data_IF_487535439034
#
_entry.id   IF_487535439034
#
_cell.length_a   1.000
_cell.length_b   1.000
_cell.length_c   1.000
_cell.angle_alpha   90.00
_cell.angle_beta   90.00
_cell.angle_gamma   90.00
#
_symmetry.space_group_name_H-M   'P 1'
#
loop_
_entity.id
_entity.type
_entity.pdbx_description
1 polymer ?
#
# COMPACT_ATOMS: atom_id res chain seq x y z
N UNK A 1 -4.80 -15.79 28.52
CA UNK A 1 -4.25 -16.63 26.82
C UNK A 1 -3.00 -16.25 26.86
N UNK A 2 -2.07 -16.73 26.09
CA UNK A 2 -1.04 -16.20 25.61
C UNK A 2 -1.01 -16.10 24.36
N UNK A 3 -0.65 -14.66 23.52
CA UNK A 3 -0.31 -14.45 22.46
C UNK A 3 1.03 -13.80 21.81
N UNK A 4 1.00 -13.23 20.81
CA UNK A 4 2.73 -13.23 19.84
C UNK A 4 3.60 -12.34 21.27
N UNK A 5 5.09 -12.63 20.54
CA UNK A 5 6.06 -11.83 21.73
C UNK A 5 5.84 -12.64 23.09
N UNK A 6 5.15 -13.82 23.36
CA UNK A 6 4.63 -14.49 25.04
C UNK A 6 5.44 -15.87 25.14
N UNK A 7 6.06 -16.29 26.08
CA UNK A 7 6.37 -17.65 26.27
C UNK A 7 6.12 -17.92 27.89
N UNK A 8 6.24 -19.42 27.81
CA UNK A 8 5.11 -19.85 28.87
C UNK A 8 6.79 -20.40 29.45
N UNK A 9 7.18 -20.04 30.31
CA UNK A 9 8.54 -21.28 31.31
C UNK A 9 7.83 -22.59 31.50
N UNK A 10 8.57 -23.24 31.24
CA UNK A 10 8.23 -24.70 31.29
C UNK A 10 8.60 -24.88 32.48
N UNK A 11 9.33 -24.74 33.55
CA UNK A 11 9.43 -25.08 35.04
C UNK A 11 8.73 -23.80 35.93
N UNK A 12 8.49 -23.29 35.18
CA UNK A 12 7.18 -22.51 36.67
C UNK A 12 5.95 -22.02 35.95
N UNK A 13 4.91 -21.27 36.56
CA UNK A 13 3.69 -20.69 35.87
C UNK A 13 4.31 -18.88 35.34
N UNK A 14 5.07 -18.32 35.12
CA UNK A 14 5.37 -16.88 34.72
C UNK A 14 5.54 -17.08 33.44
N UNK A 15 4.96 -15.83 32.72
CA UNK A 15 4.51 -15.76 31.11
C UNK A 15 5.95 -14.79 31.14
N UNK A 16 7.23 -14.97 29.94
CA UNK A 16 8.53 -13.92 30.03
C UNK A 16 7.80 -13.79 28.59
N UNK A 17 8.86 -12.75 28.27
CA UNK A 17 8.45 -11.84 27.23
C UNK A 17 9.93 -12.76 25.75
N UNK A 18 9.49 -12.41 24.97
CA UNK A 18 10.08 -12.98 23.87
C UNK A 18 10.97 -11.92 23.23
N UNK A 19 10.24 -10.32 23.45
CA UNK A 19 10.63 -9.52 22.09
C UNK A 19 10.78 -8.07 23.02
N UNK A 20 12.02 -7.18 22.73
CA UNK A 20 11.40 -6.14 22.80
C UNK A 20 10.25 -4.79 22.79
N UNK A 21 9.23 -4.63 23.54
CA UNK A 21 8.45 -4.08 23.01
C UNK A 21 7.19 -3.89 24.37
N UNK A 22 6.19 -3.01 23.97
CA UNK A 22 5.24 -2.78 25.07
C UNK A 22 4.15 -3.91 25.66
N UNK A 23 3.39 -4.14 26.46
CA UNK A 23 2.73 -5.18 26.65
C UNK A 23 1.30 -4.48 26.45
N UNK A 24 0.49 -5.64 25.17
CA UNK A 24 -0.54 -5.26 24.72
C UNK A 24 -1.71 -6.56 25.49
N UNK A 25 -2.76 -6.05 26.15
CA UNK A 25 -3.59 -6.50 26.94
C UNK A 25 -5.16 -6.79 25.98
N UNK A 26 -5.15 -7.55 25.41
CA UNK A 26 -6.76 -7.75 24.86
C UNK A 26 -7.68 -8.22 25.55
N UNK A 27 -8.56 -8.06 26.44
CA UNK A 27 -9.22 -8.67 27.33
C UNK A 27 -8.76 -9.87 28.25
N UNK A 28 -8.62 -11.29 27.55
CA UNK A 28 -7.30 -12.38 28.77
C UNK A 28 -7.06 -12.94 27.72
N UNK A 29 -6.11 -12.13 26.84
CA UNK A 29 -4.58 -12.63 25.52
C UNK A 29 -4.20 -11.12 26.16
N UNK A 30 -3.21 -11.45 26.21
CA UNK A 30 -1.49 -11.05 26.78
C UNK A 30 -0.65 -10.87 25.59
N UNK A 31 -0.19 -9.90 24.92
CA UNK A 31 1.18 -9.81 23.52
C UNK A 31 1.69 -8.89 24.11
N UNK A 32 2.84 -9.10 23.23
CA UNK A 32 3.97 -7.81 23.56
C UNK A 32 4.19 -7.17 22.15
N UNK A 33 3.53 -6.26 21.98
CA UNK A 33 4.01 -5.38 20.62
C UNK A 33 5.38 -4.86 20.55
N UNK A 34 6.31 -5.66 19.45
CA UNK A 34 7.32 -5.50 19.61
C UNK A 34 7.95 -3.73 19.11
N UNK A 35 8.85 -3.25 19.49
CA UNK A 35 9.23 -1.93 18.72
C UNK A 35 9.18 -1.79 17.27
N UNK A 36 9.88 -2.95 16.91
CA UNK A 36 9.81 -2.89 15.31
C UNK A 36 9.51 -4.57 14.54
N UNK A 37 8.81 -4.76 13.84
CA UNK A 37 8.45 -6.13 12.77
C UNK A 37 8.26 -5.71 11.33
N UNK A 38 8.39 -7.14 11.03
CA UNK A 38 8.08 -7.22 9.69
C UNK A 38 6.09 -7.29 10.15
N UNK A 39 6.11 -6.44 8.35
CA UNK A 39 4.41 -7.07 8.51
C UNK A 39 4.21 -8.65 8.26
N UNK A 40 3.17 -8.65 9.63
CA UNK A 40 2.29 -10.04 9.32
C UNK A 40 0.97 -9.98 8.31
N UNK A 41 1.03 -10.51 7.82
CA UNK A 41 -0.24 -10.55 6.75
C UNK A 41 -1.25 -11.03 7.63
N UNK A 42 -2.43 -10.41 7.55
CA UNK A 42 -3.60 -10.83 7.92
C UNK A 42 -4.78 -10.81 7.14
N UNK A 43 -5.89 -11.83 7.17
CA UNK A 43 -6.64 -11.51 5.93
C UNK A 43 -7.53 -10.67 5.75
N UNK A 44 -7.77 -10.16 4.20
CA UNK A 44 -8.40 -9.02 3.96
C UNK A 44 -7.59 -7.87 3.89
N UNK A 45 -6.62 -7.58 4.41
CA UNK A 45 -5.54 -6.46 3.98
C UNK A 45 -4.99 -6.22 2.49
N UNK A 46 -4.93 -4.58 1.93
CA UNK A 46 -4.89 -4.62 1.30
C UNK A 46 -3.12 -3.93 0.74
N UNK A 47 -2.33 -4.90 0.04
CA UNK A 47 -1.56 -4.78 0.33
C UNK A 47 -0.90 -3.96 -1.30
N UNK A 48 0.71 -3.69 -1.40
CA UNK A 48 1.13 -3.70 -2.42
C UNK A 48 2.42 -4.40 -2.60
N UNK A 49 2.76 -5.24 -3.56
CA UNK A 49 3.50 -6.24 -3.78
C UNK A 49 4.44 -6.06 -4.99
N UNK A 50 5.81 -6.58 -4.76
CA UNK A 50 6.63 -7.00 -5.97
C UNK A 50 6.65 -8.42 -6.25
N UNK A 51 6.83 -8.47 -7.81
CA UNK A 51 6.44 -9.65 -8.62
C UNK A 51 8.09 -10.13 -8.31
N UNK A 52 8.41 -11.30 -7.94
CA UNK A 52 9.82 -11.87 -7.32
C UNK A 52 10.46 -12.81 -8.68
N UNK A 53 9.37 -13.55 -8.78
CA UNK A 53 9.93 -14.88 -9.50
C UNK A 53 8.49 -15.49 -10.65
N UNK A 54 8.11 -15.59 -11.27
CA UNK A 54 7.08 -16.18 -12.05
C UNK A 54 7.40 -17.87 -12.41
N UNK A 55 6.29 -18.51 -12.00
CA UNK A 55 5.99 -20.05 -12.29
C UNK A 55 5.49 -20.91 -12.80
N UNK A 56 4.82 -21.84 -13.24
CA UNK A 56 4.20 -22.12 -14.40
C UNK A 56 2.39 -21.80 -13.66
N UNK A 57 2.18 -21.67 -12.71
CA UNK A 57 0.74 -21.32 -12.34
C UNK A 57 0.33 -20.34 -11.31
N UNK A 58 1.46 -19.70 -10.97
CA UNK A 58 1.01 -18.54 -9.85
C UNK A 58 2.60 -17.59 -9.86
N UNK A 59 2.34 -16.33 -9.51
CA UNK A 59 3.66 -15.34 -9.20
C UNK A 59 4.01 -15.52 -7.66
N UNK A 60 5.08 -15.20 -6.86
CA UNK A 60 5.76 -15.03 -5.60
C UNK A 60 5.92 -13.99 -5.96
N UNK A 61 5.50 -13.29 -4.69
CA UNK A 61 5.36 -11.77 -4.60
C UNK A 61 5.86 -11.11 -3.30
N UNK A 62 6.96 -10.62 -3.23
CA UNK A 62 7.64 -9.50 -2.17
C UNK A 62 6.67 -8.46 -1.53
N UNK A 63 6.21 -8.75 -0.18
CA UNK A 63 5.31 -7.84 0.44
C UNK A 63 6.00 -7.76 1.95
N UNK A 64 7.09 -7.11 1.63
CA UNK A 64 8.06 -7.47 3.13
C UNK A 64 7.95 -7.71 4.31
N UNK A 65 7.21 -9.13 4.09
CA UNK A 65 6.83 -10.23 5.06
C UNK A 65 7.77 -10.74 5.18
N UNK A 66 7.82 -11.64 6.45
CA UNK A 66 9.34 -12.86 6.64
C UNK A 66 9.13 -13.78 5.62
N UNK A 67 8.06 -14.20 4.66
CA UNK A 67 7.61 -15.22 3.88
C UNK A 67 7.37 -14.87 2.45
N UNK A 68 7.79 -14.76 1.08
CA UNK A 68 7.29 -14.55 0.08
C UNK A 68 5.60 -14.90 -0.27
N UNK A 69 4.92 -14.14 -0.49
CA UNK A 69 3.35 -14.28 -1.01
C UNK A 69 3.34 -15.07 -2.36
N UNK A 70 1.96 -15.92 -2.37
CA UNK A 70 1.73 -16.47 -3.60
C UNK A 70 0.54 -16.23 -4.08
N UNK A 71 0.43 -15.66 -5.58
CA UNK A 71 -0.56 -14.85 -6.52
C UNK A 71 -0.60 -15.92 -7.08
N UNK A 72 -1.93 -16.88 -7.17
CA UNK A 72 -2.34 -18.12 -8.20
C UNK A 72 -2.51 -17.58 -9.46
N UNK A 73 -2.51 -18.20 -10.88
CA UNK A 73 -3.64 -17.78 -11.86
C UNK A 73 -5.11 -17.76 -11.85
N UNK A 74 -5.70 -18.63 -10.49
CA UNK A 74 -6.66 -18.03 -10.61
C UNK A 74 -7.19 -17.26 -9.55
N UNK A 75 -6.38 -16.67 -9.29
CA UNK A 75 -6.67 -15.55 -8.37
C UNK A 75 -6.79 -14.01 -9.11
N UNK A 76 -6.45 -14.00 -10.28
CA UNK A 76 -6.07 -12.62 -11.01
C UNK A 76 -7.87 -12.63 -12.16
N UNK A 77 -7.82 -11.78 -12.08
CA UNK A 77 -8.77 -10.90 -13.47
C UNK A 77 -8.11 -11.17 -14.96
N UNK A 78 -8.90 -12.26 -15.37
CA UNK A 78 -8.10 -12.16 -17.03
C UNK A 78 -8.68 -11.58 -17.91
N UNK A 79 -7.99 -10.69 -19.12
CA UNK A 79 -8.56 -10.11 -20.29
C UNK A 79 -9.64 -11.19 -20.83
N UNK A 80 -10.98 -10.17 -21.14
CA UNK A 80 -12.09 -10.80 -21.28
C UNK A 80 -13.02 -11.13 -20.18
N UNK A 81 -12.96 -10.55 -18.96
CA UNK A 81 -14.20 -11.06 -18.19
C UNK A 81 -13.96 -11.95 -17.08
N UNK A 82 -14.88 -12.27 -16.07
CA UNK A 82 -14.90 -13.01 -15.03
C UNK A 82 -15.64 -14.59 -15.56
N UNK A 83 -16.42 -14.19 -16.66
CA UNK A 83 -17.11 -15.45 -17.24
C UNK A 83 -15.81 -16.28 -18.05
N UNK A 84 -14.41 -15.90 -18.81
CA UNK A 84 -13.74 -16.73 -19.53
C UNK A 84 -13.59 -17.67 -18.56
N UNK A 85 -13.68 -18.61 -19.32
CA UNK A 85 -12.93 -20.15 -19.29
C UNK A 85 -10.89 -19.77 -18.96
N UNK A 86 -10.66 -20.23 -17.60
CA UNK A 86 -9.48 -20.34 -17.99
C UNK A 86 -8.98 -21.90 -18.59
N UNK A 87 -7.65 -21.80 -19.25
CA UNK A 87 -7.24 -22.40 -20.63
C UNK A 87 -5.39 -22.99 -19.96
N UNK A 88 -5.30 -23.88 -20.66
CA UNK A 88 -3.52 -23.75 -20.25
C UNK A 88 -2.52 -23.02 -21.01
N UNK A 89 -3.23 -22.25 -22.45
CA UNK A 89 -2.39 -21.47 -22.83
C UNK A 89 -2.34 -20.19 -21.79
N UNK A 90 -3.39 -19.80 -21.33
CA UNK A 90 -2.72 -18.95 -20.36
C UNK A 90 -1.89 -19.36 -19.30
N UNK A 91 -1.51 -20.44 -18.92
CA UNK A 91 -0.40 -20.84 -18.13
C UNK A 91 0.64 -20.80 -19.08
N UNK A 92 0.95 -21.04 -20.05
CA UNK A 92 1.96 -20.42 -20.98
C UNK A 92 2.06 -19.44 -21.15
N UNK A 93 0.78 -18.22 -21.18
CA UNK A 93 1.53 -16.89 -21.71
C UNK A 93 0.99 -15.97 -20.05
N UNK A 94 1.52 -16.55 -19.03
CA UNK A 94 1.87 -16.37 -17.49
C UNK A 94 2.07 -15.05 -17.66
N UNK A 95 3.34 -15.25 -18.24
CA UNK A 95 4.08 -14.02 -18.42
C UNK A 95 3.48 -12.22 -18.82
N UNK A 96 2.72 -12.86 -19.72
CA UNK A 96 2.46 -11.28 -20.74
C UNK A 96 1.07 -10.44 -19.70
N UNK A 97 0.91 -10.88 -18.32
CA UNK A 97 0.23 -10.40 -17.35
C UNK A 97 1.15 -10.18 -16.10
N UNK A 98 2.17 -10.28 -15.48
CA UNK A 98 2.65 -10.06 -14.64
C UNK A 98 4.34 -10.75 -14.45
N UNK A 99 5.31 -9.82 -15.23
CA UNK A 99 6.94 -10.12 -15.06
C UNK A 99 7.68 -9.64 -14.01
N UNK A 100 8.76 -10.02 -13.52
CA UNK A 100 9.74 -10.00 -12.61
C UNK A 100 9.99 -8.45 -12.39
N UNK A 101 9.93 -7.76 -11.53
CA UNK A 101 9.88 -6.73 -11.10
C UNK A 101 8.88 -5.85 -10.93
N UNK A 102 7.58 -6.26 -11.66
CA UNK A 102 6.21 -5.66 -11.73
C UNK A 102 5.83 -5.44 -10.15
N UNK A 103 4.99 -4.15 -10.18
CA UNK A 103 4.29 -3.97 -9.01
C UNK A 103 3.06 -3.91 -8.97
N UNK A 104 2.31 -4.54 -7.97
CA UNK A 104 0.85 -4.72 -8.03
C UNK A 104 0.22 -4.78 -6.66
N UNK A 105 -1.06 -4.22 -7.00
CA UNK A 105 -1.96 -3.74 -5.75
C UNK A 105 -3.00 -5.22 -5.65
N UNK A 106 -2.86 -5.89 -4.53
CA UNK A 106 -3.87 -7.35 -4.08
C UNK A 106 -4.29 -7.57 -2.74
N UNK A 107 -5.11 -8.07 -2.95
CA UNK A 107 -5.49 -8.59 -1.35
C UNK A 107 -5.05 -9.56 -0.86
N UNK A 108 -5.11 -9.69 0.69
CA UNK A 108 -4.55 -11.11 1.09
C UNK A 108 -6.22 -11.86 1.40
N UNK A 109 -5.89 -13.33 0.58
CA UNK A 109 -7.04 -13.79 0.50
C UNK A 109 -7.11 -15.05 1.73
N UNK A 110 -6.10 -15.89 1.89
CA UNK A 110 -6.00 -16.90 3.21
C UNK A 110 -4.26 -16.69 3.60
N UNK A 111 -4.44 -17.09 4.78
CA UNK A 111 -3.07 -17.78 5.36
C UNK A 111 -2.69 -19.09 5.22
N UNK A 112 -1.48 -19.57 4.94
CA UNK A 112 -1.09 -20.90 4.53
C UNK A 112 -0.57 -20.83 6.46
N UNK A 113 -0.52 -22.47 6.50
CA UNK A 113 0.27 -23.24 8.01
C UNK A 113 1.03 -22.58 8.25
N UNK A 114 1.94 -22.18 7.53
CA UNK A 114 3.49 -21.93 7.32
C UNK A 114 3.90 -19.88 7.69
N UNK A 115 2.35 -19.67 7.67
CA UNK A 115 2.01 -17.69 7.78
C UNK A 115 2.21 -17.28 6.30
N UNK A 116 2.63 -17.88 5.20
CA UNK A 116 2.18 -17.26 3.72
C UNK A 116 1.10 -17.19 3.73
N UNK A 117 1.39 -15.56 2.72
CA UNK A 117 0.02 -15.46 2.24
C UNK A 117 0.09 -15.56 0.91
N UNK A 118 -1.52 -16.15 0.40
CA UNK A 118 -2.30 -16.17 -0.61
C UNK A 118 -2.79 -15.04 -1.16
N UNK A 119 -2.51 -14.38 -2.37
CA UNK A 119 -3.51 -12.83 -2.74
C UNK A 119 -4.15 -13.54 -4.03
N UNK A 120 -4.86 -12.00 -4.19
CA UNK A 120 -6.16 -12.02 -5.06
C UNK A 120 -6.07 -10.55 -5.46
N UNK A 121 -6.52 -10.68 -6.83
CA UNK A 121 -6.40 -9.23 -7.71
C UNK A 121 -8.00 -9.18 -8.45
N UNK A 122 -8.61 -9.51 -7.71
CA UNK A 122 -10.50 -9.83 -8.33
C UNK A 122 -11.10 -8.65 -8.04
N UNK A 123 -10.71 -7.59 -7.87
CA UNK A 123 -11.28 -6.07 -7.86
C UNK A 123 -10.81 -5.49 -9.36
N UNK A 124 -11.64 -4.72 -9.91
CA UNK A 124 -11.29 -3.98 -11.15
C UNK A 124 -10.07 -2.74 -10.60
N UNK A 125 -9.72 -2.44 -9.61
CA UNK A 125 -9.26 -1.60 -8.75
C UNK A 125 -8.06 -2.04 -8.22
N UNK A 126 -8.42 -3.48 -8.58
CA UNK A 126 -6.69 -4.13 -8.00
C UNK A 126 -6.19 -4.58 -9.47
N UNK A 127 -4.44 -4.65 -9.37
CA UNK A 127 -3.68 -5.35 -10.87
C UNK A 127 -2.46 -4.24 -10.61
N UNK A 128 -2.14 -4.37 -11.58
CA UNK A 128 -0.32 -3.91 -12.27
C UNK A 128 -0.51 -2.43 -12.29
N UNK A 129 0.51 -1.86 -11.08
CA UNK A 129 0.03 -0.25 -10.53
C UNK A 129 1.40 0.16 -12.22
N UNK A 130 0.58 1.25 -12.46
CA UNK A 130 1.91 2.58 -13.20
C UNK A 130 1.38 4.05 -13.17
N UNK A 131 2.06 4.75 -14.02
CA UNK A 131 2.01 5.93 -13.92
C UNK A 131 2.32 6.93 -12.74
N UNK A 132 3.00 5.85 -11.54
CA UNK A 132 3.42 6.66 -10.45
C UNK A 132 4.94 6.33 -9.94
N UNK A 133 5.12 6.17 -8.49
CA UNK A 133 6.04 6.45 -7.64
C UNK A 133 5.91 5.46 -6.50
N UNK A 134 6.67 4.59 -6.00
CA UNK A 134 7.08 3.59 -5.17
C UNK A 134 7.61 3.81 -4.53
N UNK A 135 6.94 3.90 -2.98
CA UNK A 135 7.73 4.19 -1.54
C UNK A 135 7.69 3.17 -0.79
N UNK A 136 8.87 2.62 -0.18
CA UNK A 136 8.53 1.46 0.94
C UNK A 136 8.71 2.76 2.50
N UNK A 137 7.90 2.06 3.56
CA UNK A 137 8.16 3.04 4.65
C UNK A 137 8.23 1.80 5.62
N UNK A 138 8.98 1.84 6.56
CA UNK A 138 9.58 0.61 7.83
C UNK A 138 7.93 -0.08 8.34
N UNK A 139 7.69 -0.76 8.15
CA UNK A 139 6.90 -1.80 8.75
C UNK A 139 6.78 -1.74 10.61
N UNK A 140 5.29 -1.73 10.43
CA UNK A 140 4.48 -2.06 12.20
C UNK A 140 5.20 -2.19 13.09
N UNK A 141 5.27 -1.18 13.78
CA UNK A 141 5.75 -1.56 15.41
C UNK A 141 6.48 -0.06 15.97
N UNK A 142 6.11 0.20 16.71
CA UNK A 142 6.39 1.11 17.66
C UNK A 142 5.47 2.34 17.51
N UNK A 143 4.13 2.31 16.80
CA UNK A 143 3.32 3.18 16.78
C UNK A 143 3.20 3.94 15.05
N UNK A 144 4.15 3.84 14.76
CA UNK A 144 3.88 4.37 13.34
C UNK A 144 4.09 3.72 12.65
N UNK A 145 3.82 4.46 11.11
CA UNK A 145 3.64 3.10 9.55
C UNK A 145 1.96 3.69 9.55
N UNK A 146 2.00 2.66 8.03
CA UNK A 146 0.16 2.55 7.46
C UNK A 146 -0.59 1.49 8.61
N UNK A 147 -1.35 1.99 8.61
CA UNK A 147 -2.66 1.19 9.73
C UNK A 147 -3.72 1.17 8.68
N UNK A 148 -4.21 0.01 9.21
CA UNK A 148 -5.68 -0.39 8.71
C UNK A 148 -6.72 0.59 8.79
N UNK A 149 -7.17 0.92 7.90
CA UNK A 149 -7.96 2.46 7.48
C UNK A 149 -9.40 1.83 6.84
N UNK A 150 -10.40 2.79 6.89
CA UNK A 150 -11.39 2.38 6.17
C UNK A 150 -11.61 2.31 4.44
N UNK A 151 -10.28 3.32 3.97
CA UNK A 151 -10.40 3.62 2.97
C UNK A 151 -8.53 3.25 2.56
N UNK A 152 -7.70 2.66 1.96
CA UNK A 152 -6.27 2.71 1.93
C UNK A 152 -6.37 2.81 0.22
N UNK A 153 -7.24 3.23 -1.25
CA UNK A 153 -7.02 3.74 -1.77
C UNK A 153 -8.11 4.90 -1.94
N UNK A 154 -7.53 6.20 -2.04
CA UNK A 154 -8.04 7.61 -2.35
C UNK A 154 -7.59 7.97 -3.27
N UNK A 155 -7.96 9.25 -3.65
CA UNK A 155 -7.61 10.73 -4.46
C UNK A 155 -7.62 12.01 -3.80
N UNK A 156 -6.14 12.27 -4.20
CA UNK A 156 -6.16 13.99 -3.31
C UNK A 156 -5.93 14.96 -4.47
N UNK A 157 -7.24 15.97 -4.43
CA UNK A 157 -7.17 17.06 -5.19
C UNK A 157 -5.74 17.82 -4.81
N UNK A 158 -5.11 17.82 -5.86
CA UNK A 158 -3.67 18.67 -5.40
C UNK A 158 -3.44 20.23 -6.33
N UNK A 159 -2.83 21.15 -5.34
CA UNK A 159 -2.78 22.42 -5.50
C UNK A 159 -2.11 22.64 -7.24
N UNK A 160 -1.81 23.93 -7.48
CA UNK A 160 -0.41 24.43 -8.56
C UNK A 160 -0.57 23.73 -9.57
N UNK A 161 -2.06 23.52 -10.25
CA UNK A 161 -2.09 22.87 -11.48
C UNK A 161 -1.68 21.37 -11.36
N UNK A 162 -1.59 20.22 -10.10
CA UNK A 162 -1.07 18.81 -10.39
C UNK A 162 -2.31 18.23 -10.76
N UNK A 163 -3.36 18.44 -10.79
CA UNK A 163 -4.77 17.40 -11.08
C UNK A 163 -4.79 16.59 -9.85
N UNK A 164 -5.75 15.42 -10.18
CA UNK A 164 -6.14 14.75 -9.39
C UNK A 164 -4.46 13.25 -9.41
N UNK A 165 -4.39 13.18 -7.93
CA UNK A 165 -3.42 11.91 -7.62
C UNK A 165 -4.26 10.85 -6.82
N UNK A 166 -4.00 9.46 -7.14
CA UNK A 166 -4.49 8.69 -6.46
C UNK A 166 -3.36 8.19 -5.51
N UNK A 167 -3.44 7.56 -4.07
CA UNK A 167 -3.01 7.13 -3.41
C UNK A 167 -3.44 5.90 -3.12
N UNK A 168 -2.02 4.65 -2.68
CA UNK A 168 -2.56 3.40 -2.45
C UNK A 168 -1.63 3.38 -0.93
N UNK A 169 -2.03 3.04 0.39
CA UNK A 169 -1.28 2.76 1.00
C UNK A 169 -1.77 1.15 1.37
N UNK A 170 -0.49 0.68 1.11
CA UNK A 170 -0.58 -0.70 1.49
C UNK A 170 -0.32 -1.56 2.78
N UNK A 171 -1.09 -2.17 3.56
CA UNK A 171 -1.11 -2.18 5.04
C UNK A 171 0.67 -2.82 5.45
N UNK A 172 1.66 -2.82 4.63
CA UNK A 172 2.53 -3.33 5.06
C UNK A 172 3.62 -3.19 4.25
N UNK A 173 3.10 -1.45 4.32
CA UNK A 173 4.47 -0.41 4.51
C UNK A 173 4.40 -0.19 2.92
N UNK A 174 4.48 -0.74 1.90
CA UNK A 174 4.22 -0.53 0.67
C UNK A 174 3.49 0.85 -0.13
N UNK A 175 3.96 1.94 -0.67
CA UNK A 175 2.88 2.96 -0.98
C UNK A 175 3.16 3.56 -2.39
N UNK A 176 1.71 4.03 -3.09
CA UNK A 176 1.82 3.28 -4.95
C UNK A 176 1.19 5.16 -4.88
N UNK A 177 1.70 6.15 -5.07
CA UNK A 177 1.75 7.46 -5.66
C UNK A 177 1.39 8.08 -7.05
N UNK A 178 0.17 7.70 -7.43
CA UNK A 178 -0.21 8.22 -9.18
C UNK A 178 -0.81 8.95 -9.45
N UNK A 179 -0.77 9.19 -10.88
CA UNK A 179 -1.75 10.42 -11.46
C UNK A 179 -3.00 9.68 -11.46
N UNK A 180 -4.06 10.46 -11.24
CA UNK A 180 -5.25 9.76 -11.43
C UNK A 180 -5.47 9.76 -12.67
N UNK A 181 -6.07 8.48 -13.28
CA UNK A 181 -6.55 7.79 -14.14
C UNK A 181 -7.86 7.69 -14.59
N UNK A 182 -9.00 8.79 -14.90
CA UNK A 182 -10.35 8.48 -14.23
C UNK A 182 -10.45 6.58 -15.10
N UNK A 183 -11.33 5.87 -14.48
CA UNK A 183 -11.69 4.66 -15.58
C UNK A 183 -12.45 5.30 -16.17
N UNK A 184 -12.58 4.40 -17.38
CA UNK A 184 -13.58 4.97 -18.53
C UNK A 184 -15.25 4.52 -18.50
N UNK A 185 -15.51 4.33 -17.40
CA UNK A 185 -16.63 4.23 -16.59
C UNK A 185 -17.93 5.66 -16.79
N UNK A 186 -17.65 6.53 -17.33
CA UNK A 186 -18.54 7.77 -17.30
C UNK A 186 -19.12 8.04 -17.97
N UNK A 187 -19.86 6.80 -18.91
CA UNK A 187 -20.67 6.75 -19.89
C UNK A 187 -21.77 6.25 -19.09
N UNK A 188 -22.87 6.70 -18.92
CA UNK A 188 -24.23 6.51 -19.15
C UNK A 188 -24.88 5.83 -19.31
N UNK A 189 -25.03 4.33 -19.37
CA UNK A 189 -25.56 3.09 -20.23
C UNK A 189 -24.54 2.15 -20.82
N UNK A 190 -23.56 1.78 -20.28
CA UNK A 190 -22.38 0.55 -20.71
C UNK A 190 -22.82 -0.89 -19.80
N UNK A 191 -23.64 -1.54 -20.63
CA UNK A 191 -23.59 -2.50 -19.67
C UNK A 191 -22.30 -3.48 -18.77
N UNK A 192 -22.89 -3.44 -17.17
CA UNK A 192 -21.62 -3.49 -16.45
C UNK A 192 -20.06 -5.36 -16.95
N UNK A 193 -20.73 -6.44 -17.71
CA UNK A 193 -20.16 -7.22 -18.81
C UNK A 193 -19.70 -6.43 -19.51
N UNK A 194 -19.87 -5.43 -20.67
CA UNK A 194 -18.65 -5.01 -21.46
C UNK A 194 -17.74 -3.99 -21.06
N UNK A 195 -17.99 -3.10 -20.30
CA UNK A 195 -16.94 -2.35 -18.92
C UNK A 195 -15.65 -3.14 -19.22
N UNK A 196 -16.28 -4.56 -18.11
CA UNK A 196 -15.06 -5.43 -17.89
C UNK A 196 -14.17 -6.01 -18.96
N UNK A 197 -14.30 -6.33 -20.36
CA UNK A 197 -13.89 -6.83 -21.38
C UNK A 197 -12.52 -5.32 -21.96
N UNK A 198 -13.56 -3.99 -21.81
CA UNK A 198 -12.26 -3.23 -22.55
C UNK A 198 -11.06 -2.59 -21.69
N UNK A 199 -11.61 -2.67 -20.74
CA UNK A 199 -10.50 -2.63 -19.18
C UNK A 199 -9.32 -3.30 -19.29
N UNK A 200 -9.65 -4.62 -19.51
CA UNK A 200 -9.07 -5.75 -19.22
C UNK A 200 -7.26 -5.81 -19.86
N UNK A 201 -7.53 -5.59 -21.17
CA UNK A 201 -6.25 -5.40 -21.71
C UNK A 201 -5.86 -4.11 -21.09
N UNK A 202 -5.72 -3.29 -20.66
CA UNK A 202 -5.12 -1.85 -20.30
C UNK A 202 -4.41 -2.19 -18.86
N UNK A 203 -5.65 -2.90 -18.06
CA UNK A 203 -5.09 -3.61 -16.63
C UNK A 203 -3.47 -4.22 -16.69
N UNK A 204 -2.88 -5.28 -17.58
CA UNK A 204 -1.76 -5.64 -17.59
C UNK A 204 -0.21 -4.58 -18.59
N UNK A 205 -0.85 -3.47 -18.86
CA UNK A 205 0.14 -3.08 -19.37
C UNK A 205 1.07 -2.34 -18.91
N UNK A 206 2.41 -2.70 -19.13
CA UNK A 206 3.51 -1.72 -18.58
C UNK A 206 3.86 -0.32 -19.34
N UNK A 207 3.23 -0.23 -20.06
CA UNK A 207 3.73 1.38 -20.57
C UNK A 207 2.47 2.44 -19.68
N UNK A 208 3.40 3.38 -19.46
CA UNK A 208 2.83 4.36 -18.62
C UNK A 208 2.20 5.71 -19.56
N UNK A 209 1.68 6.53 -19.05
CA UNK A 209 1.23 7.33 -19.60
C UNK A 209 2.37 9.07 -19.16
N UNK A 210 1.82 10.10 -20.46
CA UNK A 210 2.25 11.27 -20.01
C UNK A 210 2.10 11.56 -18.86
N UNK A 211 3.00 12.20 -17.86
CA UNK A 211 2.80 13.36 -16.81
C UNK A 211 3.33 14.18 -16.88
N UNK A 212 2.67 15.39 -16.73
CA UNK A 212 3.25 16.71 -16.52
C UNK A 212 4.19 17.05 -15.36
N UNK A 213 4.83 17.54 -15.64
CA UNK A 213 6.00 18.39 -14.37
C UNK A 213 5.05 18.51 -13.01
N UNK A 214 4.11 19.75 -12.95
CA UNK A 214 2.92 19.79 -11.90
C UNK A 214 2.56 18.82 -11.30
N UNK A 215 2.14 17.60 -11.81
CA UNK A 215 1.24 16.42 -11.38
C UNK A 215 2.72 15.42 -10.47
N UNK A 216 3.96 15.39 -11.02
CA UNK A 216 4.90 15.04 -10.61
C UNK A 216 5.70 15.40 -9.47
N UNK A 217 5.99 17.10 -9.42
CA UNK A 217 6.02 17.74 -7.93
C UNK A 217 4.98 17.12 -6.95
N UNK A 218 3.67 17.46 -6.82
CA UNK A 218 2.30 16.95 -6.20
C UNK A 218 2.60 15.33 -5.56
N UNK A 219 2.95 14.55 -6.44
CA UNK A 219 3.66 12.78 -6.08
C UNK A 219 4.51 12.66 -5.16
N UNK A 220 5.59 13.38 -5.53
CA UNK A 220 6.55 13.88 -4.79
C UNK A 220 6.46 14.71 -2.99
N UNK A 221 5.73 15.38 -3.44
CA UNK A 221 5.25 16.19 -2.09
C UNK A 221 4.35 15.48 -1.05
N UNK A 222 3.80 14.64 -1.68
CA UNK A 222 3.05 13.68 -0.95
C UNK A 222 3.20 12.83 -0.37
N UNK A 223 4.26 12.11 -1.13
CA UNK A 223 5.52 11.33 -1.05
C UNK A 223 6.86 11.91 0.40
N UNK A 224 6.65 12.95 0.49
CA UNK A 224 7.21 13.82 1.27
C UNK A 224 6.77 14.11 2.84
N UNK A 225 5.28 14.16 2.79
CA UNK A 225 4.36 14.44 3.67
C UNK A 225 4.20 12.88 4.51
N UNK A 226 4.01 12.04 3.91
CA UNK A 226 3.94 10.06 4.30
C UNK A 226 5.57 9.62 4.73
N UNK A 227 6.66 10.20 4.26
CA UNK A 227 7.82 10.20 4.73
C UNK A 227 7.90 10.90 6.04
N UNK A 228 7.58 12.10 6.37
CA UNK A 228 7.61 13.04 7.53
C UNK A 228 6.64 12.64 8.56
N UNK A 229 5.77 11.90 8.35
CA UNK A 229 4.84 11.39 8.67
C UNK A 229 5.05 10.05 9.77
N UNK A 230 6.28 8.96 9.09
CA UNK A 230 6.49 7.86 9.57
C UNK A 230 7.57 8.41 10.34
N UNK A 231 8.68 9.34 9.76
CA UNK A 231 9.78 9.54 10.94
C UNK A 231 9.68 10.41 11.90
N UNK A 232 8.42 10.82 12.24
CA UNK A 232 7.86 11.51 13.77
C UNK A 232 7.36 10.31 14.48
N UNK A 233 7.30 8.87 13.63
CA UNK A 233 6.02 8.05 14.61
C UNK A 233 5.05 8.32 14.63
N UNK A 234 3.88 9.25 13.57
CA UNK A 234 2.59 9.11 13.54
C UNK A 234 2.59 8.27 12.70
N UNK A 235 0.96 7.87 13.09
CA UNK A 235 -0.02 6.74 11.76
C UNK A 235 -0.17 7.56 10.37
N UNK A 236 -0.40 6.67 10.05
CA UNK A 236 -0.63 6.93 8.49
C UNK A 236 -2.09 6.29 7.93
N UNK A 237 -2.90 7.15 7.83
CA UNK A 237 -4.33 6.97 7.28
C UNK A 237 -4.35 8.05 6.39
N UNK A 238 -5.42 8.21 5.35
CA UNK A 238 -6.18 9.00 4.68
C UNK A 238 -6.43 10.50 5.36
N UNK A 239 -6.74 10.51 6.51
CA UNK A 239 -6.76 12.08 7.03
C UNK A 239 -5.81 12.45 7.57
N UNK A 240 -4.91 11.62 7.77
CA UNK A 240 -3.25 12.23 8.40
C UNK A 240 -2.97 12.58 7.12
N UNK A 241 -2.14 11.67 5.87
CA UNK A 241 -1.61 12.36 4.83
C UNK A 241 -2.67 13.39 3.87
N UNK A 242 -3.98 13.73 4.20
CA UNK A 242 -4.80 15.02 3.79
C UNK A 242 -4.28 16.32 4.36
N UNK A 243 -4.11 16.09 5.51
CA UNK A 243 -3.67 17.03 6.42
C UNK A 243 -2.63 17.64 6.56
N UNK A 244 -1.33 16.45 6.40
CA UNK A 244 -0.26 17.25 6.29
C UNK A 244 -0.16 17.58 4.89
N UNK A 245 -0.68 17.46 3.86
CA UNK A 245 -0.78 17.81 2.37
C UNK A 245 -1.16 19.42 2.95
N UNK A 246 -2.33 19.58 3.32
CA UNK A 246 -2.49 20.93 3.58
C UNK A 246 -1.75 21.46 4.37
N UNK A 247 -0.97 21.01 5.52
CA UNK A 247 0.25 21.51 6.29
C UNK A 247 1.25 21.79 5.45
N UNK A 248 1.70 21.15 4.61
CA UNK A 248 2.54 21.22 4.03
C UNK A 248 2.45 22.49 2.93
N UNK A 249 1.51 22.80 2.69
CA UNK A 249 1.19 24.25 1.20
C UNK A 249 0.82 25.22 1.97
N UNK A 250 0.40 25.43 3.26
CA UNK A 250 0.59 26.31 4.39
C UNK A 250 2.25 26.97 4.54
N UNK A 251 3.11 25.91 5.07
CA UNK A 251 4.28 26.49 5.15
C UNK A 251 5.21 26.51 3.96
N UNK A 252 4.88 25.80 2.37
CA UNK A 252 5.76 26.78 1.75
C UNK A 252 4.93 28.48 1.30
N UNK A 253 3.70 28.70 1.54
CA UNK A 253 3.37 30.03 1.58
C UNK A 253 3.90 30.86 2.57
N UNK A 254 4.37 30.65 3.09
CA UNK A 254 4.84 31.30 4.39
C UNK A 254 6.42 31.29 4.28
N UNK A 255 7.28 30.58 3.43
CA UNK A 255 8.85 30.68 3.39
C UNK A 255 8.93 31.70 2.55
N UNK A 256 8.08 31.68 1.65
CA UNK A 256 8.27 32.37 0.04
C UNK A 256 8.75 31.83 -1.04
N UNK A 257 7.96 31.66 -2.52
CA UNK A 257 8.64 31.13 -3.41
C UNK A 257 10.12 30.81 -3.90
N UNK A 258 11.02 31.62 -3.40
CA UNK A 258 12.12 31.50 -3.82
C UNK A 258 13.32 30.73 -3.25
N UNK A 259 13.12 29.99 -2.25
CA UNK A 259 14.23 28.91 -1.86
C UNK A 259 13.41 26.92 -1.82
N UNK A 260 14.16 26.22 -2.57
CA UNK A 260 13.80 25.03 -2.23
C UNK A 260 12.69 24.05 -1.84
N UNK A 261 11.32 25.09 -1.92
CA UNK A 261 10.08 24.62 -1.24
C UNK A 261 9.84 23.38 -1.15
N UNK A 262 9.88 22.40 -1.83
CA UNK A 262 9.85 20.95 -2.32
C UNK A 262 10.27 20.18 -2.08
N UNK A 263 11.43 19.95 -0.27
CA UNK A 263 11.80 19.19 0.48
C UNK A 263 11.47 19.30 1.63
N UNK A 264 10.38 18.55 1.93
CA UNK A 264 9.74 17.99 3.36
C UNK A 264 10.49 17.72 4.38
N UNK A 265 12.04 17.20 3.91
CA UNK A 265 12.76 16.43 4.98
C UNK A 265 12.94 17.43 6.26
N UNK A 266 13.94 17.36 7.57
CA UNK A 266 14.52 17.46 8.38
C UNK A 266 13.61 18.11 9.24
N UNK A 267 13.39 19.35 9.54
CA UNK A 267 12.85 20.78 10.54
C UNK A 267 11.18 21.00 9.73
N UNK A 268 11.86 21.30 8.45
CA UNK A 268 10.82 21.75 7.84
C UNK A 268 9.42 19.98 7.75
N UNK A 269 10.21 19.05 7.43
CA UNK A 269 8.96 18.06 7.35
C UNK A 269 8.40 17.57 9.24
N UNK A 270 9.47 18.19 10.28
CA UNK A 270 8.81 18.09 11.46
C UNK A 270 7.70 18.88 11.88
N UNK A 271 7.99 20.14 11.27
CA UNK A 271 6.97 21.33 11.35
C UNK A 271 5.12 21.35 10.85
N UNK A 272 5.44 20.41 9.06
CA UNK A 272 4.69 19.91 8.87
C UNK A 272 3.53 18.59 9.62
N UNK A 273 4.08 17.81 9.91
CA UNK A 273 3.79 16.78 11.17
C UNK A 273 3.22 17.54 11.74
N UNK A 274 3.78 18.47 13.18
CA UNK A 274 3.17 19.01 14.13
C UNK A 274 2.27 19.99 13.28
N UNK A 275 2.07 20.69 12.47
CA UNK A 275 0.88 21.75 12.44
C UNK A 275 -0.48 20.37 11.89
N UNK A 276 -0.04 19.56 11.23
CA UNK A 276 -0.81 17.83 10.80
C UNK A 276 -1.80 17.59 12.41
N UNK A 277 -0.54 17.15 13.21
CA UNK A 277 -1.22 16.81 14.19
C UNK A 277 -1.67 18.00 15.60
N UNK A 278 -1.63 19.03 14.99
CA UNK A 278 -2.36 19.83 16.03
C UNK A 278 -1.64 20.21 17.40
N UNK A 279 0.06 19.92 17.07
CA UNK A 279 1.16 20.00 18.31
C UNK A 279 1.00 19.18 19.04
N UNK A 280 0.39 18.41 19.00
CA UNK A 280 0.34 16.99 19.68
C UNK A 280 1.44 15.77 18.87
N UNK A 281 2.82 16.00 19.19
CA UNK A 281 3.73 14.94 18.61
C UNK A 281 4.78 14.73 19.96
#
# INVERSE_FOLDING_TARGET
MRGHGTLTDPDTTAILSTVAGTIQKTNKLLSILPLRARYTPEIGDLVIGRIVEVQSRRWRVDLSAPLLASLPLSSINLPGGILRKRTAVDELNIRTFFTEGDLLVAEVQSIFQDGSASLHTRSLKYGKLRNGCFMSVSGTGGGGGVIRARRQVFTVTTAHGGGEVDVVLGVNGYIWIAKHVEPETKGKDVSITRIEESVSSSIYSSQNDEIGTETRREVARIGGCIRALVENGVRVDEDMVMRAYEASLDVETEVGAGESGEYLGGERGRRVVEIATGGMV
#
